data_IF_086973526639
#
_entry.id   IF_086973526639
#
_cell.length_a   1.000
_cell.length_b   1.000
_cell.length_c   1.000
_cell.angle_alpha   90.00
_cell.angle_beta   90.00
_cell.angle_gamma   90.00
#
_symmetry.space_group_name_H-M   'P 1'
#
loop_
_entity.id
_entity.type
_entity.pdbx_description
1 polymer ?
#
# COMPACT_ATOMS: atom_id res chain seq x y z
N UNK A 1 -4.39 -18.80 -7.50
CA UNK A 1 -3.35 -17.39 -7.91
C UNK A 1 -2.78 -18.19 -8.81
N UNK A 2 -2.17 -17.06 -9.95
CA UNK A 2 -1.18 -17.74 -10.91
C UNK A 2 0.00 -16.56 -10.60
N UNK A 3 0.68 -17.67 -10.62
CA UNK A 3 2.55 -17.22 -10.52
C UNK A 3 2.62 -16.03 -11.75
N UNK A 4 2.84 -15.44 -12.39
CA UNK A 4 2.94 -14.12 -13.40
C UNK A 4 4.50 -13.74 -13.14
N UNK A 5 5.35 -13.45 -14.47
CA UNK A 5 6.71 -12.90 -13.97
C UNK A 5 6.51 -11.94 -13.88
N UNK A 6 5.86 -10.39 -13.71
CA UNK A 6 5.61 -9.52 -13.21
C UNK A 6 5.65 -9.35 -11.26
N UNK A 7 5.21 -10.70 -11.24
CA UNK A 7 4.63 -10.55 -9.55
C UNK A 7 6.24 -10.91 -8.65
N UNK A 8 7.05 -12.14 -9.60
CA UNK A 8 8.05 -12.43 -9.24
C UNK A 8 8.74 -11.17 -9.18
N UNK A 9 8.57 -10.13 -10.04
CA UNK A 9 9.78 -9.15 -10.35
C UNK A 9 9.35 -8.02 -9.37
N UNK A 10 8.38 -8.03 -8.79
CA UNK A 10 7.53 -7.06 -7.97
C UNK A 10 8.37 -7.71 -6.19
N UNK A 11 8.29 -8.96 -5.80
CA UNK A 11 8.66 -9.68 -5.21
C UNK A 11 9.95 -9.36 -5.22
N UNK A 12 10.98 -9.53 -5.97
CA UNK A 12 12.22 -9.30 -5.55
C UNK A 12 12.55 -7.96 -5.66
N UNK A 13 11.71 -6.83 -6.06
CA UNK A 13 12.32 -5.49 -5.70
C UNK A 13 12.06 -5.25 -4.68
N UNK A 14 10.93 -5.38 -3.96
CA UNK A 14 10.65 -5.38 -2.63
C UNK A 14 11.89 -6.19 -1.32
N UNK A 15 12.44 -7.26 -1.96
CA UNK A 15 12.93 -8.43 -0.50
C UNK A 15 14.46 -8.43 -1.33
N UNK A 16 14.86 -7.60 -1.79
CA UNK A 16 16.45 -7.54 -2.39
C UNK A 16 17.54 -7.42 -1.43
N UNK A 17 17.22 -7.37 0.06
CA UNK A 17 17.75 -6.80 1.19
C UNK A 17 18.18 -8.65 1.46
N UNK A 18 17.51 -10.02 0.80
CA UNK A 18 17.14 -11.17 1.32
C UNK A 18 17.43 -12.23 0.83
N UNK A 19 18.25 -13.29 0.90
CA UNK A 19 18.01 -13.99 -0.02
C UNK A 19 17.36 -15.52 0.13
N UNK A 20 15.87 -15.12 -0.13
CA UNK A 20 15.19 -15.88 0.21
C UNK A 20 14.02 -15.91 -1.11
N UNK A 21 13.85 -17.22 -1.65
CA UNK A 21 13.27 -17.32 -2.99
C UNK A 21 12.03 -16.78 -3.48
N UNK A 22 11.89 -15.45 -3.95
CA UNK A 22 10.64 -14.76 -3.96
C UNK A 22 9.33 -15.50 -4.74
N UNK A 23 9.47 -17.14 -4.85
CA UNK A 23 8.57 -18.18 -5.34
C UNK A 23 7.94 -18.55 -3.36
N UNK A 24 8.80 -18.54 -2.98
CA UNK A 24 8.18 -19.09 -1.37
C UNK A 24 7.25 -18.04 -0.73
N UNK A 25 8.34 -16.48 -0.94
CA UNK A 25 7.14 -15.56 -0.65
C UNK A 25 5.85 -15.59 -1.18
N UNK A 26 6.04 -15.99 -2.38
CA UNK A 26 4.48 -15.46 -3.38
C UNK A 26 3.86 -16.99 -2.65
N UNK A 27 4.13 -18.15 -2.34
CA UNK A 27 3.56 -18.53 -1.62
C UNK A 27 3.05 -18.02 -0.37
N UNK A 28 4.04 -18.07 0.75
CA UNK A 28 3.17 -17.19 1.60
C UNK A 28 2.08 -16.43 1.66
N UNK A 29 2.75 -15.29 0.50
CA UNK A 29 0.92 -14.46 0.11
C UNK A 29 -0.34 -15.09 -0.11
N UNK A 30 0.04 -16.27 -0.62
CA UNK A 30 -1.27 -16.99 -1.32
C UNK A 30 -1.95 -17.21 -0.48
N UNK A 31 -1.02 -18.09 0.81
CA UNK A 31 -1.45 -18.77 2.08
C UNK A 31 -1.25 -20.38 1.45
N UNK A 32 -0.60 -20.40 0.56
CA UNK A 32 0.13 -21.96 0.48
C UNK A 32 1.01 -22.67 1.03
N UNK A 33 1.36 -21.37 1.96
CA UNK A 33 2.67 -21.88 3.27
C UNK A 33 2.72 -21.26 4.37
N UNK A 34 2.65 -21.44 5.67
CA UNK A 34 2.23 -20.43 6.75
C UNK A 34 3.98 -19.26 6.40
N UNK A 35 4.60 -19.90 6.33
CA UNK A 35 6.16 -18.84 6.19
C UNK A 35 7.24 -19.38 5.33
N UNK A 36 8.49 -18.79 5.30
CA UNK A 36 9.32 -18.80 4.45
C UNK A 36 10.38 -17.87 4.91
N UNK A 37 11.42 -18.52 5.53
CA UNK A 37 12.46 -18.30 6.62
C UNK A 37 11.73 -17.64 8.06
N UNK A 38 12.12 -16.58 7.93
CA UNK A 38 11.83 -16.07 9.36
C UNK A 38 10.14 -14.77 9.26
N UNK A 39 9.77 -14.99 7.37
CA UNK A 39 8.50 -14.04 6.68
C UNK A 39 7.62 -14.96 7.27
N UNK A 40 6.49 -14.52 8.17
CA UNK A 40 4.75 -15.14 7.56
C UNK A 40 4.34 -13.87 7.02
N UNK A 41 2.97 -14.30 6.73
CA UNK A 41 2.16 -13.24 6.07
C UNK A 41 2.40 -11.92 6.63
N UNK A 42 1.53 -11.62 8.02
CA UNK A 42 2.18 -10.10 8.86
C UNK A 42 2.98 -9.22 8.02
N UNK A 43 4.24 -10.04 8.24
CA UNK A 43 5.41 -9.46 8.60
C UNK A 43 5.64 -8.66 6.77
N UNK A 44 5.29 -10.13 6.09
CA UNK A 44 5.27 -9.02 4.88
C UNK A 44 4.05 -8.55 4.55
N UNK A 45 3.04 -8.75 4.55
CA UNK A 45 2.05 -7.63 4.08
C UNK A 45 2.39 -5.84 4.84
N UNK A 46 2.87 -6.21 5.98
CA UNK A 46 3.41 -4.47 6.48
C UNK A 46 4.13 -4.15 5.34
N UNK A 47 5.12 -4.84 4.86
CA UNK A 47 6.20 -4.65 3.90
C UNK A 47 5.54 -4.37 2.60
N UNK A 48 4.99 -5.13 2.36
CA UNK A 48 4.35 -4.88 1.13
C UNK A 48 3.23 -3.40 1.30
N UNK A 49 2.68 -2.92 2.10
CA UNK A 49 1.90 -1.83 2.48
C UNK A 49 2.95 -0.84 2.22
N UNK A 50 3.96 -0.66 2.71
CA UNK A 50 4.85 0.20 3.07
C UNK A 50 5.77 0.29 1.41
N UNK A 51 6.22 -0.81 1.10
CA UNK A 51 6.72 -0.58 -0.28
C UNK A 51 6.33 -0.58 -1.80
N UNK A 52 4.99 -1.26 -1.63
CA UNK A 52 4.18 -0.71 -2.81
C UNK A 52 2.92 0.21 -3.06
N UNK A 53 2.69 0.12 -4.18
CA UNK A 53 1.57 1.26 -4.72
C UNK A 53 0.67 0.63 -4.68
N UNK A 54 -0.68 1.14 -4.37
CA UNK A 54 -2.26 0.88 -4.26
C UNK A 54 -2.42 -0.38 -5.31
N UNK A 55 -2.15 0.25 -7.05
CA UNK A 55 -2.44 -0.97 -7.75
C UNK A 55 -1.54 -2.46 -7.92
N UNK A 56 -0.10 -2.26 -7.19
CA UNK A 56 0.97 -3.38 -7.05
C UNK A 56 0.15 -3.85 -6.34
N UNK A 57 -0.46 -3.32 -4.77
CA UNK A 57 -1.25 -4.31 -3.51
C UNK A 57 -2.01 -5.12 -4.41
N UNK A 58 -2.65 -4.19 -4.89
CA UNK A 58 -4.60 -5.15 -5.50
C UNK A 58 -3.99 -6.14 -6.41
N UNK A 59 -3.36 -5.90 -7.35
CA UNK A 59 -2.67 -7.36 -8.05
C UNK A 59 -1.80 -8.35 -7.41
N UNK A 60 -1.34 -7.91 -6.62
CA UNK A 60 -0.20 -9.30 -5.54
C UNK A 60 -1.01 -9.42 -4.42
N UNK A 61 -2.09 -9.06 -3.59
CA UNK A 61 -2.70 -9.48 -2.68
C UNK A 61 -3.82 -10.05 -3.43
N UNK A 62 -4.91 -9.07 -3.75
CA UNK A 62 -6.24 -8.72 -3.52
C UNK A 62 -7.26 -8.36 -2.90
N UNK A 63 -8.11 -7.70 -3.35
CA UNK A 63 -8.86 -6.86 -2.61
C UNK A 63 -9.86 -7.52 -1.64
N UNK A 64 -10.10 -8.91 -1.72
CA UNK A 64 -10.45 -9.60 -0.81
C UNK A 64 -9.54 -9.85 0.72
N UNK A 65 -8.30 -10.12 0.61
CA UNK A 65 -7.34 -10.51 1.48
C UNK A 65 -7.07 -9.18 1.85
N UNK A 66 -6.73 -7.99 1.44
CA UNK A 66 -6.32 -6.56 2.22
C UNK A 66 -7.51 -6.10 3.09
N UNK A 67 -8.81 -6.55 2.11
CA UNK A 67 -9.71 -6.20 3.37
C UNK A 67 -9.95 -6.77 4.84
N UNK A 68 -10.02 -8.02 4.50
CA UNK A 68 -9.55 -9.40 5.73
C UNK A 68 -8.66 -8.60 6.66
N UNK A 69 -6.92 -8.49 6.31
CA UNK A 69 -6.02 -8.26 6.76
C UNK A 69 -5.98 -6.69 7.39
N UNK A 70 -6.39 -5.59 6.38
CA UNK A 70 -6.23 -4.28 6.85
C UNK A 70 -6.98 -3.49 7.84
N UNK A 71 -6.80 -4.31 9.19
CA UNK A 71 -6.97 -4.02 10.40
C UNK A 71 -6.45 -2.83 11.29
N UNK A 72 -6.93 -2.26 12.11
CA UNK A 72 -5.86 -1.70 13.18
C UNK A 72 -5.04 -1.70 13.41
N UNK A 73 -4.37 -2.53 13.98
CA UNK A 73 -3.30 -3.81 14.99
C UNK A 73 -2.48 -3.77 13.70
N UNK A 74 -2.97 -4.19 12.28
CA UNK A 74 -1.72 -3.80 11.46
C UNK A 74 -1.70 -2.74 10.72
N UNK A 75 -2.56 -1.95 10.72
CA UNK A 75 -2.43 -0.54 10.26
C UNK A 75 -0.77 0.14 11.69
N UNK A 76 -1.06 -0.14 12.82
CA UNK A 76 -0.19 0.36 13.92
C UNK A 76 1.14 0.25 13.87
N UNK A 77 1.76 -1.07 13.32
CA UNK A 77 2.84 -1.73 12.77
C UNK A 77 3.44 -0.91 11.86
N UNK A 78 2.97 -0.59 10.83
CA UNK A 78 3.66 0.03 10.00
C UNK A 78 4.85 1.20 10.46
N UNK A 79 5.90 1.71 9.85
CA UNK A 79 6.97 2.23 10.18
C UNK A 79 6.52 4.00 10.08
N UNK A 80 5.69 4.55 8.88
CA UNK A 80 5.71 5.81 8.45
C UNK A 80 4.12 5.86 9.32
N UNK A 81 3.98 7.32 9.89
CA UNK A 81 2.65 7.80 10.39
C UNK A 81 1.86 8.49 9.29
N UNK A 82 2.37 8.96 8.14
CA UNK A 82 1.56 9.70 7.19
C UNK A 82 0.99 8.07 5.77
N UNK A 83 1.84 7.11 5.88
CA UNK A 83 0.98 5.97 5.65
C UNK A 83 0.39 5.02 6.71
N UNK A 84 0.31 5.04 7.84
CA UNK A 84 -0.59 4.85 8.60
C UNK A 84 -2.15 5.46 8.78
N UNK A 85 -2.08 7.09 8.41
CA UNK A 85 -3.05 7.50 8.45
C UNK A 85 -3.45 7.46 6.69
N UNK A 86 -2.94 7.34 6.05
CA UNK A 86 -3.49 6.84 4.73
C UNK A 86 -4.36 5.43 4.24
N UNK A 87 -3.80 4.19 5.43
CA UNK A 87 -4.48 2.83 5.48
C UNK A 87 -5.46 3.74 6.59
N UNK A 88 -5.68 4.12 7.28
CA UNK A 88 -6.75 3.93 8.35
C UNK A 88 -7.86 4.93 7.57
N UNK A 89 -7.57 6.06 6.34
CA UNK A 89 -8.76 6.87 5.63
C UNK A 89 -9.20 5.39 4.80
N UNK A 90 -8.25 4.71 4.30
CA UNK A 90 -8.49 3.34 3.05
C UNK A 90 -9.67 2.29 3.78
N UNK A 91 -8.75 1.67 4.89
CA UNK A 91 -10.07 0.93 5.53
C UNK A 91 -11.13 1.47 5.88
N UNK A 92 -11.46 2.49 6.55
CA UNK A 92 -12.73 3.31 6.58
C UNK A 92 -13.03 3.41 5.22
N UNK A 93 -12.98 3.50 4.22
CA UNK A 93 -13.52 4.06 2.75
C UNK A 93 -14.35 2.07 2.38
N UNK A 94 -13.10 1.61 2.34
CA UNK A 94 -13.69 -0.26 2.26
C UNK A 94 -14.94 -1.12 3.07
N UNK A 95 -14.54 0.01 4.01
CA UNK A 95 -15.98 -0.70 5.01
C UNK A 95 -17.14 -0.11 5.03
N UNK A 96 -17.41 0.88 4.36
CA UNK A 96 -18.14 1.64 4.35
C UNK A 96 -18.30 3.40 5.49
N UNK A 97 -17.52 3.06 6.43
CA UNK A 97 -17.60 3.95 7.68
C UNK A 97 -17.51 5.19 7.23
N UNK A 98 -18.40 5.83 7.91
CA UNK A 98 -18.01 7.39 7.63
C UNK A 98 -16.91 8.24 7.89
N UNK A 99 -16.26 9.14 6.42
CA UNK A 99 -15.16 9.75 6.83
C UNK A 99 -15.26 10.79 7.02
N UNK A 100 -14.49 11.13 8.10
CA UNK A 100 -14.92 12.69 8.56
C UNK A 100 -13.74 13.52 7.64
N UNK A 101 -14.45 14.44 6.61
CA UNK A 101 -13.56 14.89 5.69
C UNK A 101 -12.82 16.10 6.04
N UNK A 102 -11.23 15.65 6.66
CA UNK A 102 -10.56 16.25 7.19
C UNK A 102 -8.92 15.96 6.04
N UNK A 103 -8.55 17.18 5.74
CA UNK A 103 -7.18 17.88 5.46
C UNK A 103 -6.35 17.26 3.86
N UNK A 104 -7.52 17.27 3.14
CA UNK A 104 -6.76 16.57 1.56
C UNK A 104 -7.28 17.99 0.72
N UNK A 105 -7.85 18.78 1.28
CA UNK A 105 -9.16 19.92 0.88
C UNK A 105 -8.23 21.65 0.76
N UNK A 106 -7.58 21.89 2.05
CA UNK A 106 -7.39 23.30 2.55
C UNK A 106 -5.84 23.37 1.76
N UNK A 107 -4.64 22.41 1.77
CA UNK A 107 -3.67 23.03 1.98
C UNK A 107 -3.09 22.57 0.42
N UNK A 108 -3.75 21.67 -0.42
CA UNK A 108 -3.33 21.11 -2.06
C UNK A 108 -4.14 22.21 -2.68
N UNK A 109 -5.47 22.50 -2.31
CA UNK A 109 -6.38 23.80 -3.04
C UNK A 109 -5.41 24.87 -3.27
N UNK A 110 -5.05 25.54 -1.94
CA UNK A 110 -4.27 26.90 -2.23
C UNK A 110 -2.74 26.71 -3.13
N UNK A 111 -2.44 25.70 -2.84
CA UNK A 111 -1.01 25.45 -4.09
C UNK A 111 -1.61 25.53 -5.61
N UNK A 112 -2.79 24.75 -5.50
CA UNK A 112 -2.76 24.48 -6.79
C UNK A 112 -3.79 26.20 -7.59
N UNK A 113 -4.29 27.29 -6.17
CA UNK A 113 -4.79 28.17 -6.87
C UNK A 113 -3.75 29.10 -7.10
N UNK A 114 -2.59 28.79 -5.88
CA UNK A 114 -1.19 29.97 -6.68
C UNK A 114 -0.83 29.26 -7.92
N UNK A 115 -0.59 28.27 -8.69
CA UNK A 115 -0.02 27.49 -9.47
C UNK A 115 -0.99 27.63 -10.95
N UNK A 116 -2.27 27.47 -10.90
CA UNK A 116 -3.28 27.85 -11.98
C UNK A 116 -3.11 29.28 -12.54
N UNK A 117 -3.49 30.57 -11.51
CA UNK A 117 -3.00 31.47 -11.72
C UNK A 117 -2.18 32.50 -12.07
N UNK A 118 -0.93 31.95 -11.65
CA UNK A 118 0.20 32.35 -11.71
C UNK A 118 0.52 33.20 -13.83
N UNK A 119 0.51 32.08 -14.24
CA UNK A 119 0.90 31.56 -15.41
C UNK A 119 0.13 32.53 -16.91
N UNK A 120 -1.13 33.14 -16.38
CA UNK A 120 -1.88 33.79 -17.64
C UNK A 120 -2.05 34.92 -17.37
N UNK A 121 -1.19 35.93 -17.08
CA UNK A 121 -1.08 37.05 -16.88
C UNK A 121 0.63 37.89 -17.54
N UNK A 122 1.19 37.08 -17.39
CA UNK A 122 2.55 38.07 -17.91
C UNK A 122 2.85 37.15 -19.58
N UNK A 123 1.75 38.17 -20.08
CA UNK A 123 2.41 38.18 -21.87
C UNK A 123 1.55 39.34 -22.35
N UNK A 124 2.21 40.57 -22.02
CA UNK A 124 2.12 41.88 -23.05
C UNK A 124 2.87 42.85 -23.31
#
# INVERSE_FOLDING_TARGET
>A
MTLTPEKLKLIRRINWDYNIDPEKLIAVISGEISHAGHWDFDHLFIRLLERLSWYELLDLVGIDKIIANLNHATIQKIRYPEMREKYERLRKILRGEAISYTRWGSEYYKQVRHTLFSNRWYSS
#
